data_IF_327764103380
#
_entry.id   IF_327764103380
#
_cell.length_a   1.000
_cell.length_b   1.000
_cell.length_c   1.000
_cell.angle_alpha   90.00
_cell.angle_beta   90.00
_cell.angle_gamma   90.00
#
_symmetry.space_group_name_H-M   'P 1'
#
loop_
_entity.id
_entity.type
_entity.pdbx_description
1 polymer ?
#
# COMPACT_ATOMS: atom_id res chain seq x y z
N UNK A 1 32.46 -6.25 64.81
CA UNK A 1 32.84 -5.57 63.59
C UNK A 1 32.44 -6.37 61.99
N UNK A 2 33.00 -7.82 62.10
CA UNK A 2 32.68 -8.55 60.51
C UNK A 2 31.25 -8.36 60.43
N UNK A 3 30.16 -8.21 60.88
CA UNK A 3 28.84 -8.39 60.28
C UNK A 3 28.29 -7.03 59.57
N UNK A 4 28.96 -6.13 59.43
CA UNK A 4 28.58 -4.70 59.25
C UNK A 4 29.86 -4.61 57.78
N UNK A 5 31.04 -5.59 57.56
CA UNK A 5 31.42 -5.61 56.11
C UNK A 5 30.62 -6.32 55.12
N UNK A 6 29.98 -7.22 55.87
CA UNK A 6 29.46 -8.14 54.74
C UNK A 6 28.04 -7.27 54.18
N UNK A 7 28.06 -6.46 54.93
CA UNK A 7 26.28 -5.64 54.97
C UNK A 7 26.71 -4.89 53.71
N UNK A 8 28.14 -3.85 53.87
CA UNK A 8 28.40 -3.15 52.68
C UNK A 8 28.43 -3.57 51.65
N UNK A 9 28.86 -4.92 51.06
CA UNK A 9 29.79 -5.78 50.24
C UNK A 9 28.62 -6.16 49.64
N UNK A 10 27.31 -6.78 49.93
CA UNK A 10 25.82 -7.10 49.74
C UNK A 10 25.21 -5.98 49.13
N UNK A 11 24.98 -5.05 49.84
CA UNK A 11 24.04 -3.79 49.00
C UNK A 11 25.18 -3.37 48.29
N UNK A 12 26.66 -2.94 47.99
CA UNK A 12 27.34 -2.92 46.59
C UNK A 12 26.55 -3.69 45.22
N UNK A 13 26.27 -4.77 45.77
CA UNK A 13 26.66 -5.84 44.18
C UNK A 13 24.95 -5.76 44.41
N UNK A 14 23.79 -5.38 45.20
CA UNK A 14 22.18 -5.31 45.05
C UNK A 14 22.25 -4.08 44.25
N UNK A 15 23.18 -2.88 44.27
CA UNK A 15 23.25 -1.85 43.37
C UNK A 15 23.49 -1.99 42.02
N UNK A 16 24.71 -2.48 42.30
CA UNK A 16 25.31 -3.22 40.47
C UNK A 16 24.32 -3.67 39.97
N UNK A 17 23.33 -4.55 40.45
CA UNK A 17 22.44 -5.59 39.21
C UNK A 17 21.75 -4.84 39.31
N UNK A 18 20.87 -3.86 40.07
CA UNK A 18 20.14 -3.25 39.85
C UNK A 18 20.48 -1.90 38.75
N UNK A 19 21.35 -1.30 38.76
CA UNK A 19 21.89 -0.94 37.53
C UNK A 19 22.10 -1.45 36.16
N UNK A 20 22.89 -2.59 36.36
CA UNK A 20 22.21 -3.67 35.08
C UNK A 20 21.11 -3.80 34.71
N UNK A 21 20.07 -4.05 35.27
CA UNK A 21 18.77 -4.19 35.28
C UNK A 21 17.86 -2.81 34.46
N UNK A 22 18.68 -1.91 35.13
CA UNK A 22 18.15 -0.50 34.89
C UNK A 22 18.20 -0.46 33.34
N UNK A 23 19.83 -0.27 33.26
CA UNK A 23 20.42 -0.39 31.86
C UNK A 23 19.22 -1.41 30.79
N UNK A 24 19.30 -2.46 31.39
CA UNK A 24 18.76 -3.13 30.62
C UNK A 24 17.17 -3.02 29.77
N UNK A 25 16.36 -2.33 30.85
CA UNK A 25 15.14 -1.89 31.14
C UNK A 25 14.92 -0.65 30.03
N UNK A 26 16.27 0.14 30.32
CA UNK A 26 15.80 1.36 29.80
C UNK A 26 16.40 1.95 28.45
N UNK A 27 17.21 0.42 27.96
CA UNK A 27 17.31 1.02 26.61
C UNK A 27 16.19 -0.18 25.74
N UNK A 28 14.94 0.14 26.33
CA UNK A 28 14.31 -0.19 25.16
C UNK A 28 13.07 1.08 25.03
N UNK A 29 13.32 1.90 25.54
CA UNK A 29 13.25 3.69 24.88
C UNK A 29 14.25 3.75 23.77
N UNK A 30 14.13 3.09 22.77
CA UNK A 30 14.42 3.67 21.29
C UNK A 30 13.02 4.61 21.37
N UNK A 31 13.59 5.87 21.99
CA UNK A 31 13.43 6.63 20.66
C UNK A 31 12.81 6.89 19.58
N UNK A 32 11.37 7.33 20.04
CA UNK A 32 10.70 7.89 19.19
C UNK A 32 11.18 9.05 18.77
N UNK A 33 11.80 8.96 17.50
CA UNK A 33 12.59 10.49 17.00
C UNK A 33 11.58 11.49 16.34
N UNK A 34 11.09 12.53 17.00
CA UNK A 34 10.01 13.36 16.74
C UNK A 34 10.05 14.45 15.53
N UNK A 35 11.35 13.91 14.81
CA UNK A 35 11.68 15.04 13.62
C UNK A 35 12.38 13.60 12.59
N UNK A 36 11.57 12.41 12.33
CA UNK A 36 11.65 12.19 10.93
C UNK A 36 11.52 13.33 9.92
N UNK A 37 12.28 13.93 8.76
CA UNK A 37 11.77 14.82 7.99
C UNK A 37 10.40 14.07 6.95
N UNK A 38 9.86 14.78 6.84
CA UNK A 38 8.64 14.94 6.04
C UNK A 38 9.52 14.05 4.79
N UNK A 39 9.14 12.62 4.50
CA UNK A 39 9.63 12.15 3.43
C UNK A 39 9.67 12.89 1.76
N UNK A 40 10.75 13.40 1.28
CA UNK A 40 10.34 14.43 0.73
C UNK A 40 9.60 13.33 -0.39
N UNK A 41 9.19 13.97 -1.53
CA UNK A 41 8.77 13.24 -2.83
C UNK A 41 9.68 13.08 -3.61
N UNK A 42 11.31 13.52 -3.66
CA UNK A 42 12.52 13.09 -3.62
C UNK A 42 12.65 11.56 -3.28
N UNK A 43 11.75 11.31 -3.20
CA UNK A 43 11.49 9.04 -2.88
C UNK A 43 12.17 8.76 -4.07
N UNK A 44 13.14 8.36 -4.48
CA UNK A 44 14.43 8.09 -5.27
C UNK A 44 13.22 7.12 -6.41
N UNK A 45 13.09 7.75 -7.37
CA UNK A 45 12.07 7.18 -9.04
C UNK A 45 13.47 6.17 -9.07
N UNK A 46 13.45 4.74 -9.06
CA UNK A 46 14.50 3.99 -9.19
C UNK A 46 15.06 4.27 -10.79
N UNK A 47 16.63 4.07 -11.14
CA UNK A 47 17.34 4.06 -12.53
C UNK A 47 16.63 3.61 -13.51
N UNK A 48 16.10 4.25 -14.33
CA UNK A 48 15.37 3.08 -15.49
C UNK A 48 13.86 3.25 -15.55
N UNK A 49 13.15 4.24 -14.45
CA UNK A 49 11.92 4.07 -14.48
C UNK A 49 11.98 5.79 -14.56
N UNK A 50 10.38 6.15 -14.73
CA UNK A 50 9.45 7.23 -15.09
C UNK A 50 8.67 7.51 -14.06
N UNK A 51 7.91 8.48 -13.95
CA UNK A 51 6.89 8.92 -13.50
C UNK A 51 5.40 9.85 -14.59
N UNK A 52 4.47 8.35 -14.99
CA UNK A 52 3.87 8.92 -16.00
C UNK A 52 2.57 9.73 -15.83
N UNK A 53 2.27 10.72 -15.37
CA UNK A 53 1.00 11.10 -15.77
C UNK A 53 -0.37 10.64 -16.15
N UNK A 54 -1.35 10.24 -15.67
CA UNK A 54 -2.65 9.43 -15.78
C UNK A 54 -4.17 10.15 -15.52
N UNK A 55 -4.70 10.51 -16.52
CA UNK A 55 -6.07 10.56 -16.24
C UNK A 55 -7.08 9.23 -15.70
N UNK A 56 -7.55 9.43 -14.46
CA UNK A 56 -8.38 8.73 -14.01
C UNK A 56 -9.90 8.62 -14.60
N UNK A 57 -10.83 7.59 -14.90
CA UNK A 57 -12.15 7.77 -14.91
C UNK A 57 -13.00 7.66 -13.39
N UNK A 58 -12.06 6.60 -12.63
CA UNK A 58 -12.93 6.50 -11.07
C UNK A 58 -11.74 7.26 -10.54
N UNK A 59 -11.56 8.64 -10.72
CA UNK A 59 -10.49 8.94 -9.45
C UNK A 59 -11.29 9.11 -7.90
N UNK A 60 -12.88 9.09 -7.87
CA UNK A 60 -13.13 9.23 -6.56
C UNK A 60 -12.73 8.14 -5.93
N UNK A 61 -13.36 6.90 -6.52
CA UNK A 61 -12.80 5.38 -5.72
C UNK A 61 -11.68 5.25 -5.25
N UNK A 62 -10.74 5.62 -6.45
CA UNK A 62 -9.48 5.42 -6.59
C UNK A 62 -8.60 6.42 -5.45
N UNK A 63 -9.26 8.14 -4.84
CA UNK A 63 -8.87 8.15 -3.67
C UNK A 63 -8.94 7.83 -2.26
N UNK A 64 -9.80 6.84 -2.38
CA UNK A 64 -10.44 6.63 -1.44
C UNK A 64 -9.56 5.23 -0.60
N UNK A 65 -9.34 4.59 -1.20
CA UNK A 65 -8.49 3.35 -1.33
C UNK A 65 -6.79 3.70 -1.65
N UNK A 66 -6.41 4.65 -2.12
CA UNK A 66 -4.90 4.77 -2.75
C UNK A 66 -4.57 6.07 -1.54
N UNK A 67 -3.69 6.12 -0.62
CA UNK A 67 -3.10 6.67 0.50
C UNK A 67 -2.46 7.38 -0.81
N UNK A 68 -0.75 6.89 -0.34
CA UNK A 68 0.58 7.47 -1.21
C UNK A 68 0.51 6.63 -1.92
N UNK A 69 0.56 5.25 -2.57
CA UNK A 69 0.93 4.56 -3.83
C UNK A 69 -0.07 3.41 -3.34
N UNK A 70 -0.23 2.65 -4.68
CA UNK A 70 -1.04 1.49 -4.75
C UNK A 70 -0.63 0.83 -5.81
N UNK A 71 -0.84 -0.67 -6.35
CA UNK A 71 -0.59 -1.20 -7.27
C UNK A 71 -1.88 -1.46 -8.18
N UNK A 72 -2.02 -1.24 -9.76
CA UNK A 72 -3.00 -1.27 -10.43
C UNK A 72 -2.90 -1.87 -11.69
N UNK A 73 -4.28 -2.74 -12.26
CA UNK A 73 -4.18 -3.02 -13.41
C UNK A 73 -4.89 -1.38 -14.18
N UNK A 74 -4.42 -1.38 -15.39
CA UNK A 74 -4.86 0.30 -16.60
C UNK A 74 -5.33 -0.44 -17.60
N UNK A 75 -6.73 -0.09 -17.52
CA UNK A 75 -7.75 -0.11 -18.67
C UNK A 75 -7.36 1.30 -19.45
N UNK A 76 -7.95 1.10 -20.77
CA UNK A 76 -8.85 2.16 -21.55
C UNK A 76 -10.39 1.58 -21.81
N UNK A 77 -10.66 2.85 -21.57
CA UNK A 77 -12.42 2.32 -22.43
C UNK A 77 -12.19 2.85 -24.03
N UNK A 78 -13.02 1.58 -24.53
CA UNK A 78 -13.22 1.57 -26.10
C UNK A 78 -14.04 2.42 -26.59
N UNK A 79 -14.12 3.81 -26.49
CA UNK A 79 -14.72 5.30 -26.86
C UNK A 79 -15.55 4.58 -28.17
N UNK A 80 -17.16 4.74 -28.32
CA UNK A 80 -17.50 4.39 -29.28
C UNK A 80 -18.13 3.11 -29.57
N UNK A 81 -17.84 2.28 -28.54
CA UNK A 81 -18.64 1.13 -29.03
C UNK A 81 -19.89 0.16 -27.29
N UNK A 82 -20.81 -0.16 -28.71
CA UNK A 82 -21.92 -0.40 -27.37
C UNK A 82 -21.69 -1.63 -26.43
N UNK A 83 -20.31 -2.29 -26.51
CA UNK A 83 -20.20 -3.11 -25.92
C UNK A 83 -19.04 -2.86 -24.68
N UNK A 84 -18.38 -2.71 -23.52
CA UNK A 84 -17.96 -2.83 -22.56
C UNK A 84 -16.55 -3.27 -22.67
N UNK A 85 -16.00 -3.20 -23.56
CA UNK A 85 -14.50 -3.67 -23.89
C UNK A 85 -13.29 -2.77 -23.15
N UNK A 86 -13.26 -3.22 -22.11
CA UNK A 86 -11.61 -2.83 -21.61
C UNK A 86 -10.73 -3.14 -22.31
N UNK A 87 -9.43 -2.19 -23.16
CA UNK A 87 -8.31 -2.83 -23.55
C UNK A 87 -7.24 -2.59 -22.40
N UNK A 88 -6.25 -3.97 -22.06
CA UNK A 88 -5.88 -3.48 -20.75
C UNK A 88 -4.79 -3.32 -21.46
N UNK A 89 -4.27 -2.41 -20.93
CA UNK A 89 -2.79 -1.43 -21.11
C UNK A 89 -1.41 -1.99 -20.32
N UNK A 90 -1.94 -1.62 -19.24
CA UNK A 90 -0.51 -1.86 -18.44
C UNK A 90 -1.08 -2.65 -17.27
N UNK A 91 -0.47 -3.56 -16.84
CA UNK A 91 -0.79 -4.62 -15.50
C UNK A 91 0.08 -5.00 -14.22
N UNK A 92 -0.15 -4.70 -13.07
CA UNK A 92 0.47 -4.34 -11.61
C UNK A 92 1.25 -3.40 -11.97
N UNK A 93 1.16 -2.23 -12.32
CA UNK A 93 2.11 -1.01 -12.38
C UNK A 93 1.55 -0.06 -11.19
N UNK A 94 2.85 0.46 -10.65
CA UNK A 94 2.63 0.72 -9.14
C UNK A 94 1.85 2.69 -9.38
N UNK A 95 0.90 2.76 -8.74
CA UNK A 95 0.12 4.45 -9.09
C UNK A 95 0.79 4.71 -7.63
N UNK A 96 0.76 5.89 -7.77
CA UNK A 96 1.68 7.27 -7.06
C UNK A 96 0.10 8.32 -7.23
N UNK A 97 0.07 8.96 -5.56
CA UNK A 97 -1.11 9.77 -5.54
C UNK A 97 -0.12 11.51 -5.62
N UNK A 98 -0.44 12.53 -6.04
CA UNK A 98 0.68 13.21 -6.16
C UNK A 98 0.24 14.00 -4.41
N UNK A 99 1.46 14.47 -4.08
CA UNK A 99 1.47 15.13 -2.38
C UNK A 99 0.91 16.12 -1.98
N UNK A 100 1.27 16.72 -3.22
CA UNK A 100 0.83 18.41 -3.16
C UNK A 100 -0.84 18.63 -3.91
N UNK A 101 -1.35 17.44 -4.71
CA UNK A 101 -2.56 17.29 -5.56
C UNK A 101 -3.10 15.93 -5.61
N UNK A 102 -4.46 15.74 -4.31
CA UNK A 102 -4.31 14.44 -4.07
C UNK A 102 -5.68 14.09 -5.74
N UNK A 103 -5.69 15.33 -6.53
CA UNK A 103 -6.31 14.46 -7.66
C UNK A 103 -6.17 14.39 -8.67
N UNK A 104 -4.38 14.21 -8.79
CA UNK A 104 -3.43 13.79 -9.31
C UNK A 104 -3.08 12.77 -9.47
N UNK A 105 -2.29 11.83 -10.44
CA UNK A 105 -2.19 10.25 -10.18
C UNK A 105 -0.62 10.74 -11.42
N UNK A 106 -0.05 9.85 -11.28
CA UNK A 106 1.01 8.92 -11.83
C UNK A 106 1.30 7.63 -11.95
N UNK A 107 1.57 7.30 -12.75
CA UNK A 107 1.85 5.52 -12.77
C UNK A 107 3.77 5.60 -12.90
N UNK A 108 4.60 4.99 -12.05
CA UNK A 108 5.73 4.57 -12.15
C UNK A 108 6.08 3.45 -12.99
N UNK A 109 6.57 3.41 -14.40
CA UNK A 109 6.82 2.53 -15.53
C UNK A 109 8.73 2.78 -15.50
N UNK A 110 8.65 2.08 -16.53
CA UNK A 110 9.98 1.76 -17.41
C UNK A 110 9.45 2.65 -18.89
N UNK A 111 10.32 3.61 -19.39
CA UNK A 111 10.52 4.44 -21.13
C UNK A 111 9.49 3.83 -21.93
N UNK A 112 9.81 2.77 -22.32
CA UNK A 112 8.76 1.75 -23.35
C UNK A 112 7.54 1.54 -22.62
N UNK A 113 7.20 1.32 -21.48
CA UNK A 113 5.96 1.23 -21.12
C UNK A 113 5.26 2.99 -21.07
N UNK A 114 5.94 3.90 -20.59
CA UNK A 114 5.07 5.34 -20.86
C UNK A 114 4.92 5.92 -22.23
N UNK A 115 5.62 5.18 -23.14
CA UNK A 115 5.19 5.20 -24.64
C UNK A 115 3.68 4.51 -24.58
N UNK A 116 3.66 3.35 -24.64
CA UNK A 116 2.80 2.56 -24.61
C UNK A 116 1.65 2.75 -24.02
N UNK A 117 1.39 3.71 -23.34
CA UNK A 117 0.61 4.24 -22.17
C UNK A 117 0.03 5.88 -22.67
N UNK A 118 1.24 6.39 -23.43
CA UNK A 118 1.04 7.73 -23.68
C UNK A 118 0.70 7.41 -25.37
N UNK A 119 0.49 6.31 -26.35
CA UNK A 119 -0.39 6.18 -27.53
C UNK A 119 -1.91 5.73 -27.31
N UNK A 120 -1.98 5.96 -25.65
CA UNK A 120 -3.59 5.90 -25.39
C UNK A 120 -4.02 7.16 -24.85
N UNK A 121 -5.14 7.94 -25.53
CA UNK A 121 -5.73 8.96 -25.32
C UNK A 121 -6.59 8.16 -23.81
N UNK A 122 -6.64 8.80 -22.62
CA UNK A 122 -7.16 8.31 -21.46
C UNK A 122 -8.97 9.23 -21.98
N UNK A 123 -9.48 8.99 -20.79
CA UNK A 123 -9.11 8.60 -19.43
C UNK A 123 -9.19 6.81 -19.26
N UNK A 124 -7.77 6.44 -18.26
CA UNK A 124 -7.91 5.19 -18.12
C UNK A 124 -8.76 5.07 -17.24
N UNK A 125 -9.04 4.02 -16.91
CA UNK A 125 -9.85 3.25 -15.56
C UNK A 125 -8.65 2.20 -14.90
N UNK A 126 -8.86 2.56 -13.65
CA UNK A 126 -7.60 1.56 -12.70
C UNK A 126 -8.79 0.38 -12.27
N UNK A 127 -8.09 -0.71 -11.92
CA UNK A 127 -8.43 -1.59 -11.05
C UNK A 127 -6.88 -2.02 -9.98
N UNK A 128 -8.02 -1.76 -8.78
CA UNK A 128 -6.30 -1.87 -7.64
C UNK A 128 -6.38 -3.27 -7.38
N UNK A 129 -5.06 -3.58 -7.43
CA UNK A 129 -4.70 -5.22 -6.78
C UNK A 129 -4.43 -4.74 -5.43
N UNK A 130 -4.55 -5.78 -4.48
CA UNK A 130 -4.47 -6.12 -3.08
C UNK A 130 -3.04 -6.65 -3.35
N UNK A 131 -1.93 -6.01 -2.88
CA UNK A 131 -0.12 -6.86 -2.78
C UNK A 131 -0.06 -8.26 -1.95
N UNK A 132 -0.85 -7.94 -0.86
CA UNK A 132 -0.63 -9.59 0.15
C UNK A 132 -1.51 -10.39 -0.19
N UNK A 133 -2.19 -10.52 -1.69
CA UNK A 133 -3.36 -11.22 -2.02
C UNK A 133 -3.33 -12.43 -3.19
N UNK A 134 -1.79 -13.54 -3.21
CA UNK A 134 -1.79 -14.60 -3.88
C UNK A 134 -2.51 -15.71 -3.64
N UNK A 135 -3.44 -15.54 -2.86
CA UNK A 135 -4.43 -16.66 -2.30
C UNK A 135 -5.98 -16.71 -2.93
N UNK A 136 -6.20 -15.56 -3.41
CA UNK A 136 -7.40 -15.25 -4.73
C UNK A 136 -7.92 -16.60 -5.11
N UNK A 137 -7.74 -17.17 -5.65
CA UNK A 137 -7.83 -18.80 -6.59
C UNK A 137 -9.07 -19.53 -5.09
N UNK A 138 -8.36 -19.63 -3.78
CA UNK A 138 -9.11 -20.39 -2.80
C UNK A 138 -10.48 -19.82 -2.48
N UNK A 139 -10.54 -18.18 -2.34
CA UNK A 139 -11.80 -18.00 -2.19
C UNK A 139 -12.50 -17.99 -3.11
N UNK A 140 -12.36 -17.86 -4.54
CA UNK A 140 -12.96 -18.19 -5.26
C UNK A 140 -13.96 -19.67 -5.63
N UNK A 141 -12.96 -20.29 -5.48
CA UNK A 141 -13.58 -21.82 -5.57
C UNK A 141 -14.47 -21.96 -4.42
N UNK A 142 -14.14 -21.67 -3.02
CA UNK A 142 -14.73 -21.53 -1.78
C UNK A 142 -16.23 -20.83 -1.86
N UNK A 143 -16.31 -19.64 -2.84
CA UNK A 143 -17.89 -19.02 -3.23
C UNK A 143 -18.56 -19.44 -4.33
N UNK A 144 -18.15 -20.23 -5.18
CA UNK A 144 -18.70 -21.17 -6.09
C UNK A 144 -19.43 -22.02 -6.10
N UNK A 145 -19.18 -22.73 -4.70
CA UNK A 145 -20.07 -23.80 -4.04
C UNK A 145 -21.24 -23.33 -3.61
N UNK A 146 -21.32 -22.57 -3.28
CA UNK A 146 -22.99 -21.64 -3.27
C UNK A 146 -23.73 -21.40 -4.51
N UNK A 147 -24.38 -22.23 -4.60
CA UNK A 147 -25.43 -22.29 -5.47
C UNK A 147 -26.43 -20.98 -5.18
N UNK A 148 -26.35 -20.30 -6.29
CA UNK A 148 -26.87 -18.60 -7.12
C UNK A 148 -28.43 -19.29 -6.79
N UNK A 149 -28.95 -18.97 -5.81
CA UNK A 149 -30.67 -19.16 -6.23
C UNK A 149 -31.35 -17.63 -6.85
N UNK A 150 -31.82 -17.81 -7.72
CA UNK A 150 -32.38 -16.88 -8.78
C UNK A 150 -33.98 -16.71 -7.83
N UNK A 151 -34.38 -15.48 -7.29
CA UNK A 151 -35.76 -15.57 -6.78
C UNK A 151 -36.20 -15.21 -8.53
N UNK A 152 -37.42 -16.27 -9.10
CA UNK A 152 -38.24 -15.77 -9.82
C UNK A 152 -39.69 -14.70 -9.28
N UNK A 153 -39.47 -13.92 -8.97
CA UNK A 153 -40.67 -12.62 -8.39
C UNK A 153 -41.99 -13.26 -9.55
N UNK A 154 -42.63 -14.44 -9.29
CA UNK A 154 -43.40 -14.13 -10.33
C UNK A 154 -44.40 -13.04 -9.70
N UNK A 155 -45.51 -12.85 -10.60
CA UNK A 155 -46.69 -11.45 -10.36
C UNK A 155 -47.97 -11.91 -9.42
N UNK A 156 -48.27 -11.72 -8.68
CA UNK A 156 -49.47 -11.90 -7.52
C UNK A 156 -50.38 -10.80 -8.54
N UNK A 157 -51.59 -11.82 -8.95
CA UNK A 157 -52.64 -11.23 -9.46
C UNK A 157 -53.86 -11.99 -8.39
#
# INVERSE_FOLDING_TARGET
SLKNEYGITLLAILCATLMVISKYYFSTDSEKDPLKPLKRIDTIIPRGFVLNPIEISNKSAAKSLIEDFGIVDLYVSKNGSTQPTSKPVARSVKVIRAPLDPDQFAVLVTPPVADVINNYSGPFHIVIKNPKFNDSEKLIKAKLKRKIYYYDGGPHE
#
